data_IF_474801533549
#
_entry.id   IF_474801533549
#
_cell.length_a   1.000
_cell.length_b   1.000
_cell.length_c   1.000
_cell.angle_alpha   90.00
_cell.angle_beta   90.00
_cell.angle_gamma   90.00
#
_symmetry.space_group_name_H-M   'P 1'
#
loop_
_entity.id
_entity.type
_entity.pdbx_description
1 polymer ?
#
# COMPACT_ATOMS: atom_id res chain seq x y z
N UNK A 1 -19.68 -14.75 -11.46
CA UNK A 1 -19.94 -13.19 -11.26
C UNK A 1 -21.03 -13.00 -10.98
N UNK A 2 -21.66 -12.31 -10.32
CA UNK A 2 -22.83 -11.87 -10.31
C UNK A 2 -23.13 -10.37 -10.89
N UNK A 3 -24.69 -10.27 -11.22
CA UNK A 3 -25.19 -9.17 -12.27
C UNK A 3 -25.01 -7.80 -11.27
N UNK A 4 -24.84 -7.77 -10.21
CA UNK A 4 -24.56 -6.95 -9.01
C UNK A 4 -23.34 -5.95 -9.05
N UNK A 5 -22.09 -6.92 -8.89
CA UNK A 5 -20.58 -6.40 -8.93
C UNK A 5 -20.56 -5.31 -9.79
N UNK A 6 -21.55 -5.44 -11.03
CA UNK A 6 -21.58 -4.13 -12.02
C UNK A 6 -22.11 -2.56 -11.76
N UNK A 7 -23.16 -2.89 -10.30
CA UNK A 7 -23.75 -1.80 -10.13
C UNK A 7 -23.31 -1.00 -9.10
N UNK A 8 -22.97 -2.25 -7.87
CA UNK A 8 -22.21 -1.40 -6.85
C UNK A 8 -20.80 -1.15 -7.46
N UNK A 9 -20.31 -0.27 -7.14
CA UNK A 9 -19.00 0.54 -7.35
C UNK A 9 -18.00 -0.01 -6.50
N UNK A 10 -17.15 -0.55 -6.20
CA UNK A 10 -15.85 -1.18 -4.93
C UNK A 10 -14.35 -0.72 -5.80
N UNK A 11 -14.34 -0.15 -4.18
CA UNK A 11 -12.83 0.61 -4.87
C UNK A 11 -11.63 -0.18 -4.95
N UNK A 12 -11.35 0.12 -6.39
CA UNK A 12 -9.73 -0.40 -6.74
C UNK A 12 -8.96 -0.39 -5.73
N UNK A 13 -8.84 -0.04 -4.51
CA UNK A 13 -7.60 0.38 -3.47
C UNK A 13 -7.72 -0.78 -2.58
N UNK A 14 -5.91 -0.96 -1.74
CA UNK A 14 -6.38 -1.92 -1.24
C UNK A 14 -5.49 -1.56 -0.26
N UNK A 15 -5.10 -2.05 1.13
CA UNK A 15 -4.16 -2.23 1.76
C UNK A 15 -3.06 -3.16 2.07
N UNK A 16 -1.96 -3.10 1.68
CA UNK A 16 -0.56 -3.75 1.90
C UNK A 16 0.77 -3.62 2.77
N UNK A 17 0.51 -4.78 3.69
CA UNK A 17 1.29 -4.82 4.72
C UNK A 17 2.88 -5.14 3.92
N UNK A 18 3.89 -4.06 4.12
CA UNK A 18 5.28 -3.69 3.68
C UNK A 18 6.29 -4.05 4.47
N UNK A 19 6.78 -4.60 4.32
CA UNK A 19 8.40 -5.05 5.53
C UNK A 19 9.38 -4.01 4.69
N UNK A 20 9.76 -3.36 5.51
CA UNK A 20 11.07 -2.56 5.58
C UNK A 20 12.16 -3.18 5.06
N UNK A 21 12.85 -3.12 4.36
CA UNK A 21 14.36 -4.11 3.88
C UNK A 21 15.34 -3.20 4.93
N UNK A 22 15.15 -1.86 5.59
CA UNK A 22 16.28 -1.70 6.45
C UNK A 22 16.29 -2.12 7.72
N UNK A 23 15.20 -2.15 8.82
CA UNK A 23 14.97 -2.40 9.95
C UNK A 23 13.95 -3.77 10.35
N UNK A 24 13.81 -3.97 9.41
CA UNK A 24 12.63 -5.87 9.23
C UNK A 24 11.10 -5.38 9.62
N UNK A 25 10.36 -4.09 9.86
CA UNK A 25 9.64 -3.53 10.95
C UNK A 25 8.59 -3.44 9.03
N UNK A 26 7.31 -4.21 10.05
CA UNK A 26 6.19 -4.47 8.72
C UNK A 26 5.32 -3.39 9.53
N UNK A 27 4.64 -2.77 8.24
CA UNK A 27 3.71 -1.40 8.46
C UNK A 27 2.89 -1.98 7.01
N UNK A 28 1.57 -1.58 7.29
CA UNK A 28 0.28 -1.36 6.42
C UNK A 28 0.28 -0.34 6.20
N UNK A 29 0.14 -0.28 5.19
CA UNK A 29 0.44 1.29 3.98
C UNK A 29 -0.63 1.09 2.97
N UNK A 30 -1.40 2.30 2.58
CA UNK A 30 -2.43 2.70 1.65
C UNK A 30 -2.07 1.92 -0.01
N UNK A 31 -2.59 1.25 -0.96
CA UNK A 31 -1.48 1.31 -2.30
C UNK A 31 -1.57 2.28 -2.99
N UNK A 32 -2.69 3.38 -2.82
CA UNK A 32 -2.34 4.74 -3.81
C UNK A 32 -2.10 5.68 -2.80
N UNK A 33 -1.25 5.70 -1.82
CA UNK A 33 -0.54 7.14 -1.41
C UNK A 33 -0.79 8.11 -2.01
N UNK A 34 -0.82 9.32 -1.10
CA UNK A 34 -0.73 10.81 -2.05
C UNK A 34 0.24 11.51 -1.06
N UNK A 35 1.11 11.04 -0.27
CA UNK A 35 1.86 11.46 0.72
C UNK A 35 3.59 10.19 0.65
N UNK A 36 4.50 11.23 0.64
CA UNK A 36 5.78 10.19 0.93
C UNK A 36 5.68 9.45 2.27
N UNK A 37 4.99 8.38 2.29
CA UNK A 37 5.29 7.22 3.97
C UNK A 37 6.52 6.78 4.05
N UNK A 38 7.05 7.16 5.27
CA UNK A 38 8.53 6.83 5.74
C UNK A 38 8.23 5.15 6.82
N UNK A 39 9.30 4.89 7.16
CA UNK A 39 9.36 3.70 8.08
C UNK A 39 9.32 4.28 9.43
N UNK A 40 8.44 4.13 10.64
CA UNK A 40 8.03 4.58 11.54
C UNK A 40 9.41 4.41 12.72
N UNK A 41 10.10 3.13 12.45
CA UNK A 41 11.21 3.16 12.70
C UNK A 41 12.79 3.58 12.12
N UNK A 42 12.93 3.42 10.68
CA UNK A 42 14.23 4.05 10.67
C UNK A 42 14.16 5.43 10.24
N UNK A 43 12.57 5.68 9.61
CA UNK A 43 12.70 6.91 8.74
C UNK A 43 12.41 6.78 7.34
N UNK A 44 12.88 5.52 6.78
CA UNK A 44 13.56 5.41 5.36
C UNK A 44 12.00 5.30 4.02
N UNK A 45 12.37 5.99 2.87
CA UNK A 45 10.89 5.88 2.81
C UNK A 45 10.73 4.93 2.51
N UNK A 46 9.30 4.04 2.91
CA UNK A 46 9.08 3.03 1.92
C UNK A 46 7.63 2.65 0.64
N UNK A 47 6.92 4.10 0.87
CA UNK A 47 6.40 4.70 -0.42
C UNK A 47 6.11 6.03 -0.96
N UNK A 48 6.17 6.12 -2.41
CA UNK A 48 6.26 7.47 -2.92
C UNK A 48 4.53 7.47 -3.68
N UNK A 49 4.67 8.88 -3.62
CA UNK A 49 2.94 9.02 -3.88
C UNK A 49 3.16 8.95 -5.28
N UNK A 50 2.19 8.69 -6.26
CA UNK A 50 2.36 8.88 -7.63
C UNK A 50 0.73 9.06 -8.23
N UNK A 51 0.35 9.72 -9.61
CA UNK A 51 -0.92 9.72 -10.00
C UNK A 51 -1.92 8.91 -9.87
N UNK A 52 -1.34 7.57 -9.43
CA UNK A 52 -2.33 6.35 -8.87
C UNK A 52 -1.84 5.53 -7.49
N UNK A 53 -1.54 4.00 -8.40
CA UNK A 53 -0.76 3.42 -7.64
C UNK A 53 0.65 3.88 -6.93
N UNK A 54 0.78 3.65 -5.82
CA UNK A 54 1.92 4.36 -4.69
C UNK A 54 3.22 3.39 -5.76
N UNK A 55 4.63 3.86 -5.30
CA UNK A 55 5.44 3.22 -5.86
C UNK A 55 6.50 2.84 -4.51
N UNK A 56 6.29 1.29 -4.14
CA UNK A 56 6.63 1.06 -3.61
C UNK A 56 8.09 0.59 -3.06
N UNK A 57 9.29 0.92 -2.25
CA UNK A 57 10.35 0.49 -2.28
C UNK A 57 10.86 -0.76 -0.73
N UNK A 58 9.96 -1.03 -0.32
CA UNK A 58 9.89 -2.12 0.18
C UNK A 58 9.49 -3.24 -0.12
N UNK A 59 9.52 -4.68 0.52
CA UNK A 59 8.96 -6.13 0.41
C UNK A 59 7.69 -5.84 0.81
N UNK A 60 6.85 -6.47 -0.21
CA UNK A 60 4.83 -6.38 -0.05
C UNK A 60 5.08 -8.19 0.25
N UNK A 61 4.93 -7.74 1.69
CA UNK A 61 4.27 -9.17 2.97
C UNK A 61 3.14 -9.91 2.20
N UNK A 62 1.90 -9.26 2.09
CA UNK A 62 0.56 -9.47 2.24
C UNK A 62 -0.52 -8.50 1.58
N UNK A 63 -1.32 -8.66 0.70
CA UNK A 63 -2.34 -7.63 0.68
C UNK A 63 -3.45 -7.70 1.96
N UNK A 64 -3.73 -6.76 2.40
CA UNK A 64 -4.95 -6.63 3.45
C UNK A 64 -6.05 -6.08 2.34
N UNK A 65 -7.31 -7.11 2.03
CA UNK A 65 -8.40 -6.57 1.52
C UNK A 65 -9.33 -5.67 2.40
#
# INVERSE_FOLDING_TARGET
>A
MSEWDKIIPKPRTVFLQVKCPDCGNEQSIFSHVSTIVHCNICGATLAEPTGGKAKIKGEIVRILE
#
